data_IF_508541837757
#
_entry.id   IF_508541837757
#
_cell.length_a   1.000
_cell.length_b   1.000
_cell.length_c   1.000
_cell.angle_alpha   90.00
_cell.angle_beta   90.00
_cell.angle_gamma   90.00
#
_symmetry.space_group_name_H-M   'P 1'
#
loop_
_entity.id
_entity.type
_entity.pdbx_description
1 polymer ?
#
# COMPACT_ATOMS: atom_id res chain seq x y z
N UNK A 1 -5.55 25.32 -4.02
CA UNK A 1 -4.66 23.83 -3.64
C UNK A 1 -5.36 23.66 -1.98
N UNK A 2 -5.61 22.28 -2.24
CA UNK A 2 -6.19 21.72 -1.03
C UNK A 2 -5.15 21.10 -0.53
N UNK A 3 -5.13 21.01 0.87
CA UNK A 3 -4.38 20.29 1.25
C UNK A 3 -4.25 18.87 0.91
N UNK A 4 -3.25 17.75 1.00
CA UNK A 4 -3.61 16.32 0.52
C UNK A 4 -3.70 15.77 1.80
N UNK A 5 -5.21 15.60 1.40
CA UNK A 5 -5.95 15.05 2.73
C UNK A 5 -5.62 13.64 2.75
N UNK A 6 -4.71 13.54 3.85
CA UNK A 6 -3.78 12.46 4.28
C UNK A 6 -5.20 11.43 5.67
N UNK A 7 -5.38 10.41 4.91
CA UNK A 7 -6.51 9.70 5.80
C UNK A 7 -5.79 8.45 6.94
N UNK A 8 -5.90 8.40 7.86
CA UNK A 8 -5.61 6.75 8.06
C UNK A 8 -6.83 5.77 8.40
N UNK A 9 -7.23 4.53 7.86
CA UNK A 9 -7.79 3.93 7.50
C UNK A 9 -7.27 3.06 8.63
N UNK A 10 -8.72 2.35 9.80
CA UNK A 10 -7.97 1.52 10.82
C UNK A 10 -8.14 0.24 9.89
N UNK A 11 -6.96 -0.17 10.65
CA UNK A 11 -7.01 -1.67 10.50
C UNK A 11 -5.93 -2.34 11.68
N UNK A 12 -6.35 -3.64 11.75
CA UNK A 12 -5.83 -4.53 12.91
C UNK A 12 -5.40 -5.63 12.95
N UNK A 13 -5.17 -5.99 14.10
CA UNK A 13 -4.75 -7.80 14.09
C UNK A 13 -6.39 -8.83 13.66
N UNK A 14 -7.38 -8.25 13.94
CA UNK A 14 -8.77 -9.14 14.33
C UNK A 14 -9.09 -9.12 12.47
N UNK A 15 -8.58 -8.26 11.75
CA UNK A 15 -8.67 -8.09 10.67
C UNK A 15 -8.65 -9.26 9.68
N UNK A 16 -9.59 -9.74 8.27
CA UNK A 16 -9.89 -11.18 7.99
C UNK A 16 -9.10 -10.42 6.46
N UNK A 17 -8.66 -11.65 6.08
CA UNK A 17 -8.18 -11.57 4.32
C UNK A 17 -9.56 -10.97 3.45
N UNK A 18 -10.41 -11.30 3.44
CA UNK A 18 -12.11 -10.94 3.15
C UNK A 18 -12.18 -9.21 3.94
N UNK A 19 -12.08 -8.78 4.68
CA UNK A 19 -11.91 -7.41 4.79
C UNK A 19 -11.08 -6.27 4.06
N UNK A 20 -9.58 -7.10 3.93
CA UNK A 20 -8.39 -7.23 3.69
C UNK A 20 -8.65 -6.37 1.88
N UNK A 21 -9.19 -7.10 1.48
CA UNK A 21 -9.47 -7.42 0.07
C UNK A 21 -10.90 -5.72 -0.27
N UNK A 22 -11.71 -6.29 0.34
CA UNK A 22 -12.80 -5.12 0.42
C UNK A 22 -12.39 -3.72 0.88
N UNK A 23 -11.29 -3.89 1.45
CA UNK A 23 -10.69 -2.10 1.68
C UNK A 23 -9.50 -1.43 0.79
N UNK A 24 -9.30 -2.83 -0.17
CA UNK A 24 -8.33 -2.56 -1.42
C UNK A 24 -9.29 -2.12 -2.29
N UNK A 25 -10.58 -3.35 -3.14
CA UNK A 25 -11.45 -2.77 -3.63
C UNK A 25 -12.22 -1.51 -3.49
N UNK A 26 -12.47 -0.67 -2.12
CA UNK A 26 -12.55 0.27 -2.01
C UNK A 26 -11.81 1.67 -2.55
N UNK A 27 -10.30 1.36 -2.94
CA UNK A 27 -9.33 2.41 -3.01
C UNK A 27 -10.11 2.70 -4.60
N UNK A 28 -9.96 4.21 -5.21
CA UNK A 28 -10.08 5.25 -6.04
C UNK A 28 -9.25 4.72 -6.36
N UNK A 29 -9.06 5.01 -8.24
CA UNK A 29 -8.10 5.05 -9.26
C UNK A 29 -6.78 6.21 -8.38
N UNK A 30 -6.99 7.04 -8.17
CA UNK A 30 -6.22 8.58 -7.76
C UNK A 30 -5.66 8.44 -6.15
N UNK A 31 -6.02 7.08 -5.42
CA UNK A 31 -5.77 7.24 -4.66
C UNK A 31 -4.26 5.91 -3.98
N UNK A 32 -3.43 6.38 -3.11
CA UNK A 32 -2.25 5.54 -3.17
C UNK A 32 -2.55 5.36 -1.51
N UNK A 33 -2.41 4.38 -1.20
CA UNK A 33 -2.58 3.67 0.34
C UNK A 33 -1.22 3.16 0.63
N UNK A 34 -0.35 3.83 2.23
CA UNK A 34 1.10 3.08 1.85
C UNK A 34 0.64 2.29 3.80
N UNK A 35 1.33 1.20 3.51
CA UNK A 35 1.45 0.65 5.07
C UNK A 35 2.92 -0.21 5.58
N UNK A 36 2.72 -0.38 6.53
CA UNK A 36 4.15 -0.51 7.22
C UNK A 36 4.68 -2.28 6.48
N UNK A 37 5.97 -2.23 6.46
CA UNK A 37 6.20 -3.63 5.62
C UNK A 37 7.02 -4.42 6.66
N UNK A 38 6.31 -5.15 7.77
CA UNK A 38 7.07 -6.03 8.49
C UNK A 38 7.72 -7.58 8.06
N UNK A 39 7.62 -7.57 7.16
CA UNK A 39 8.47 -8.62 6.29
C UNK A 39 9.26 -8.52 5.69
N UNK A 40 9.73 -7.11 5.42
CA UNK A 40 10.87 -6.45 4.90
C UNK A 40 11.26 -5.60 6.02
N UNK A 41 11.74 -6.24 7.26
CA UNK A 41 12.77 -5.33 7.96
C UNK A 41 14.23 -5.00 7.41
N UNK A 42 14.41 -3.52 7.22
CA UNK A 42 15.79 -3.29 7.01
C UNK A 42 16.67 -3.58 8.18
N UNK A 43 17.87 -3.67 8.14
CA UNK A 43 18.37 -3.89 9.07
C UNK A 43 18.84 -2.22 9.67
N UNK A 44 19.00 -1.84 8.73
CA UNK A 44 19.79 -0.18 8.67
C UNK A 44 18.58 0.72 9.00
N UNK A 45 17.17 0.16 8.57
CA UNK A 45 16.19 1.28 8.90
C UNK A 45 14.66 0.91 9.24
N UNK A 46 14.67 0.75 10.42
CA UNK A 46 13.28 0.15 10.91
C UNK A 46 11.61 1.14 10.15
N UNK A 47 11.82 1.60 9.30
CA UNK A 47 10.60 2.56 8.61
C UNK A 47 10.50 2.27 7.19
N UNK A 48 10.45 0.99 6.76
CA UNK A 48 10.28 0.09 5.22
C UNK A 48 8.47 0.02 5.38
N UNK A 49 8.30 0.63 4.13
CA UNK A 49 6.91 0.41 4.19
C UNK A 49 6.10 0.34 2.66
N UNK A 50 5.50 -0.44 2.42
CA UNK A 50 4.62 -0.97 1.16
C UNK A 50 3.95 0.53 0.62
N UNK A 51 3.67 0.93 -0.42
CA UNK A 51 3.00 1.61 -1.71
C UNK A 51 2.09 0.98 -2.51
N UNK A 52 1.37 1.44 -2.70
CA UNK A 52 -0.14 0.66 -3.66
C UNK A 52 -0.86 1.93 -4.49
N UNK A 53 -0.76 1.57 -5.53
CA UNK A 53 -1.79 2.52 -6.62
C UNK A 53 -3.09 1.41 -7.47
N UNK A 54 -4.26 2.09 -7.76
CA UNK A 54 -4.95 1.09 -8.41
C UNK A 54 -4.85 1.63 -9.83
N UNK A 55 -4.83 0.55 -10.78
CA UNK A 55 -4.61 1.27 -12.10
C UNK A 55 -5.82 1.03 -12.65
N UNK A 56 -6.61 -0.40 -12.03
CA UNK A 56 -7.95 -0.39 -12.66
C UNK A 56 -8.53 -1.65 -12.14
N UNK A 57 -9.55 -2.40 -12.97
CA UNK A 57 -10.34 -3.25 -12.17
C UNK A 57 -9.21 -4.56 -11.95
N UNK A 58 -8.94 -4.95 -10.95
CA UNK A 58 -7.92 -6.33 -10.35
C UNK A 58 -6.45 -6.28 -10.88
N UNK A 59 -6.11 -4.84 -11.53
CA UNK A 59 -4.78 -4.37 -11.85
C UNK A 59 -4.12 -3.40 -10.64
N UNK A 60 -3.34 -3.39 -10.03
CA UNK A 60 -2.56 -3.04 -8.68
C UNK A 60 -1.55 -2.84 -9.31
N UNK A 61 -0.54 -1.44 -8.44
CA UNK A 61 0.85 -1.21 -8.45
C UNK A 61 1.15 -1.61 -7.09
N UNK A 62 2.17 -2.04 -6.71
CA UNK A 62 3.22 -1.86 -5.59
C UNK A 62 4.79 -1.86 -5.90
N UNK A 63 5.49 -1.13 -4.42
CA UNK A 63 6.53 -1.03 -4.63
C UNK A 63 7.14 -1.14 -3.34
N UNK A 64 7.97 -1.32 -2.72
CA UNK A 64 8.52 -0.83 -1.53
C UNK A 64 9.49 0.18 -1.17
N UNK A 65 9.60 0.60 -0.11
CA UNK A 65 10.26 1.81 0.09
C UNK A 65 10.33 2.22 1.70
N UNK A 66 11.73 2.76 2.01
CA UNK A 66 12.10 3.67 3.01
C UNK A 66 12.47 5.11 3.36
N UNK A 67 12.92 5.56 4.25
CA UNK A 67 13.19 6.62 4.09
C UNK A 67 14.65 7.46 3.32
N UNK A 68 15.30 6.22 2.38
CA UNK A 68 16.75 6.38 1.73
C UNK A 68 16.57 5.64 0.38
N UNK A 69 15.56 4.84 0.06
CA UNK A 69 15.78 3.80 -1.66
C UNK A 69 14.03 3.64 -1.33
N UNK A 70 13.64 3.36 -2.62
CA UNK A 70 12.65 2.52 -3.18
C UNK A 70 12.49 1.41 -4.31
N UNK A 71 11.97 0.67 -4.54
CA UNK A 71 11.78 0.14 -5.85
C UNK A 71 10.96 0.35 -6.97
N UNK A 72 11.46 0.34 -8.21
CA UNK A 72 10.15 0.47 -9.33
C UNK A 72 9.07 -0.45 -9.37
N UNK A 73 7.98 0.23 -9.69
CA UNK A 73 6.97 -0.14 -9.29
C UNK A 73 6.28 -0.98 -10.07
N UNK A 74 6.17 -2.35 -9.54
CA UNK A 74 5.96 -3.25 -10.04
C UNK A 74 4.12 -4.35 -10.26
N UNK A 75 3.93 -4.27 -11.57
CA UNK A 75 2.29 -4.53 -11.14
C UNK A 75 2.18 -6.20 -10.44
N UNK A 76 1.39 -6.00 -9.77
CA UNK A 76 0.96 -7.41 -8.65
C UNK A 76 -0.66 -7.66 -8.88
N UNK A 77 -1.51 -8.88 -8.83
CA UNK A 77 -2.92 -9.12 -8.82
C UNK A 77 -3.01 -8.63 -7.43
N UNK A 78 -4.46 -8.68 -6.94
CA UNK A 78 -4.93 -8.42 -6.02
C UNK A 78 -4.64 -8.94 -4.65
N UNK A 79 -4.57 -10.74 -5.20
CA UNK A 79 -4.78 -11.19 -4.10
C UNK A 79 -3.00 -11.44 -3.55
N UNK A 80 -2.12 -11.33 -4.47
CA UNK A 80 -1.06 -11.18 -3.93
C UNK A 80 -0.58 -9.56 -2.54
N UNK A 81 -1.69 -8.44 -2.91
CA UNK A 81 -1.43 -7.18 -2.09
C UNK A 81 -2.37 -7.41 -0.92
N UNK A 82 -3.17 -8.28 -1.04
CA UNK A 82 -4.35 -8.94 0.08
C UNK A 82 -3.66 -9.51 0.90
N UNK A 83 -3.18 -10.53 0.21
CA UNK A 83 -1.70 -11.30 1.16
C UNK A 83 -1.16 -10.95 1.77
N UNK A 84 -0.15 -9.77 1.72
CA UNK A 84 0.82 -8.72 2.23
C UNK A 84 0.25 -7.66 3.16
N UNK A 85 -1.09 -7.11 2.99
CA UNK A 85 -1.58 -6.80 3.92
C UNK A 85 -1.70 -7.37 4.54
N UNK A 86 -2.29 -8.50 4.69
CA UNK A 86 -2.97 -9.25 5.67
C UNK A 86 -2.12 -9.72 6.98
N UNK A 87 -0.39 -10.42 6.52
CA UNK A 87 0.35 -10.56 7.14
C UNK A 87 0.85 -9.50 7.74
N UNK A 88 0.82 -8.01 7.34
CA UNK A 88 1.42 -6.76 8.26
C UNK A 88 0.54 -6.40 8.93
N UNK A 89 -0.73 -6.76 8.54
CA UNK A 89 -1.82 -5.56 9.89
C UNK A 89 -1.82 -6.14 11.28
N UNK A 90 -0.60 -6.72 12.04
CA UNK A 90 -0.47 -6.75 13.35
C UNK A 90 0.62 -5.73 13.48
N UNK A 91 1.69 -4.61 12.36
CA UNK A 91 2.34 -4.05 12.83
C UNK A 91 1.96 -2.38 12.41
N UNK A 92 0.47 -2.18 12.11
CA UNK A 92 -0.20 -1.19 11.91
C UNK A 92 -0.67 -0.68 13.05
N UNK A 93 0.10 0.25 13.96
CA UNK A 93 -0.25 0.60 15.07
C UNK A 93 -1.05 1.90 14.54
N UNK A 94 -0.45 2.65 13.77
CA UNK A 94 -1.35 3.68 13.52
C UNK A 94 -2.36 3.69 12.40
N UNK A 95 -2.57 2.74 11.74
CA UNK A 95 -3.75 2.64 10.87
C UNK A 95 -2.54 2.54 9.44
N UNK A 96 -3.46 2.32 7.98
CA UNK A 96 -2.98 2.60 6.95
C UNK A 96 -2.98 3.71 6.46
N UNK A 97 -1.95 4.62 6.26
CA UNK A 97 -2.09 5.91 5.30
C UNK A 97 -2.43 5.74 4.04
N UNK A 98 -3.99 6.74 4.01
CA UNK A 98 -4.44 7.35 2.32
C UNK A 98 -3.97 8.40 1.94
N UNK A 99 -3.66 8.75 1.07
CA UNK A 99 -3.58 9.90 0.50
C UNK A 99 -3.51 9.95 -1.01
N UNK A 100 -4.01 10.96 -1.40
CA UNK A 100 -4.69 11.95 -3.12
C UNK A 100 -2.91 11.48 -3.60
N UNK A 101 -2.98 10.69 -4.38
CA UNK A 101 -1.67 10.75 -5.40
C UNK A 101 -1.89 11.34 -7.32
N UNK A 102 -1.26 11.49 -7.45
CA UNK A 102 -1.09 11.54 -9.20
C UNK A 102 -1.11 9.87 -9.41
N UNK A 103 -1.86 9.37 -10.18
CA UNK A 103 -1.93 8.10 -10.72
C UNK A 103 -0.75 8.32 -11.44
N UNK A 104 0.39 6.93 -11.37
CA UNK A 104 1.79 7.15 -11.74
C UNK A 104 0.84 6.18 -13.36
N UNK A 105 1.13 7.10 -14.22
CA UNK A 105 0.82 6.41 -15.09
C UNK A 105 2.08 5.86 -15.82
N UNK A 106 2.00 4.69 -16.06
CA UNK A 106 2.59 3.19 -16.64
C UNK A 106 4.38 4.15 -17.01
N UNK A 107 5.32 4.04 -16.16
CA UNK A 107 6.44 3.67 -16.61
C UNK A 107 6.93 2.66 -16.44
N UNK A 108 7.30 1.39 -17.46
CA UNK A 108 8.29 0.42 -17.06
C UNK A 108 7.64 -0.49 -18.32
N UNK A 109 6.88 -0.57 -18.98
CA UNK A 109 7.07 -2.09 -20.41
C UNK A 109 8.79 -1.64 -20.75
N UNK A 110 9.42 -2.37 -20.28
CA UNK A 110 10.51 -2.42 -21.45
C UNK A 110 11.18 -3.94 -21.31
#
# INVERSE_FOLDING_TARGET
>A
MSATDLQFLPIDAAWTLAQCAALLEQLAPEQELQFYAADHASVSDPGAYIRVQRLGAGVWLRKAANHGWSTDWGRVPLEALRDELYRNRHAQLSGLQLSVARVQAQEGEK
#
